data_IF_351357300778
#
_entry.id   IF_351357300778
#
_cell.length_a   1.000
_cell.length_b   1.000
_cell.length_c   1.000
_cell.angle_alpha   90.00
_cell.angle_beta   90.00
_cell.angle_gamma   90.00
#
_symmetry.space_group_name_H-M   'P 1'
#
loop_
_entity.id
_entity.type
_entity.pdbx_description
1 polymer ?
#
# COMPACT_ATOMS: atom_id res chain seq x y z
N UNK A 1 -13.98 -1.12 -3.58
CA UNK A 1 -12.73 -1.23 -5.32
C UNK A 1 -13.05 -2.61 -5.66
N UNK A 2 -13.23 -2.96 -6.92
CA UNK A 2 -13.14 -4.48 -7.07
C UNK A 2 -11.74 -4.86 -7.28
N UNK A 3 -11.26 -3.52 -7.66
CA UNK A 3 -9.56 -3.51 -7.43
C UNK A 3 -9.07 -4.76 -6.87
N UNK A 4 -8.89 -4.31 -5.17
CA UNK A 4 -8.42 -5.21 -4.24
C UNK A 4 -8.82 -6.65 -4.56
N UNK A 5 -10.49 -7.36 -4.41
CA UNK A 5 -10.70 -8.11 -4.36
C UNK A 5 -9.78 -8.90 -5.73
N UNK A 6 -10.09 -8.48 -6.88
CA UNK A 6 -9.64 -9.05 -7.92
C UNK A 6 -7.97 -9.53 -7.93
N UNK A 7 -6.99 -8.54 -7.06
CA UNK A 7 -5.97 -8.58 -6.86
C UNK A 7 -5.64 -9.56 -5.46
N UNK A 8 -6.03 -9.72 -4.71
CA UNK A 8 -6.31 -10.94 -3.88
C UNK A 8 -6.26 -11.80 -4.20
N UNK A 9 -7.37 -12.17 -5.58
CA UNK A 9 -7.90 -13.26 -5.95
C UNK A 9 -6.51 -14.03 -7.01
N UNK A 10 -6.08 -12.89 -7.74
CA UNK A 10 -4.74 -13.15 -8.80
C UNK A 10 -3.87 -12.55 -8.38
N UNK A 11 -2.88 -13.01 -7.34
CA UNK A 11 -2.48 -11.86 -7.25
C UNK A 11 -0.63 -11.32 -8.29
N UNK A 12 -0.57 -10.31 -7.75
CA UNK A 12 0.72 -9.63 -8.70
C UNK A 12 2.33 -10.53 -8.30
N UNK A 13 2.49 -10.12 -9.59
CA UNK A 13 4.07 -11.00 -9.21
C UNK A 13 5.14 -9.82 -9.35
N UNK A 14 6.19 -10.26 -8.14
CA UNK A 14 7.60 -9.61 -8.14
C UNK A 14 7.42 -8.36 -7.30
N UNK A 15 8.33 -7.62 -7.08
CA UNK A 15 8.41 -6.17 -6.13
C UNK A 15 6.77 -5.59 -6.02
N UNK A 16 6.57 -5.56 -7.13
CA UNK A 16 5.06 -4.77 -7.84
C UNK A 16 4.01 -5.19 -6.10
N UNK A 17 3.93 -6.85 -6.32
CA UNK A 17 3.02 -6.96 -5.31
C UNK A 17 2.54 -6.52 -3.79
N UNK A 18 4.17 -5.88 -3.22
CA UNK A 18 4.12 -5.36 -2.23
C UNK A 18 3.79 -3.60 -2.08
N UNK A 19 3.79 -3.34 -3.31
CA UNK A 19 3.10 -1.94 -3.62
C UNK A 19 1.75 -2.02 -3.18
N UNK A 20 1.02 -3.35 -4.21
CA UNK A 20 -0.57 -3.84 -3.86
C UNK A 20 -0.56 -3.81 -2.61
N UNK A 21 0.14 -4.23 -2.06
CA UNK A 21 -0.13 -4.82 -0.43
C UNK A 21 0.01 -3.11 0.07
N UNK A 22 0.89 -2.28 0.22
CA UNK A 22 0.95 -0.71 0.77
C UNK A 22 0.09 -0.15 0.00
N UNK A 23 -1.01 0.00 -1.03
CA UNK A 23 -2.26 0.60 -1.45
C UNK A 23 -3.29 -0.08 -1.04
N UNK A 24 -3.23 -1.59 -0.28
CA UNK A 24 -4.56 -2.04 0.39
C UNK A 24 -4.10 -1.38 1.71
N UNK A 25 -2.98 -1.81 2.66
CA UNK A 25 -3.46 -0.64 3.99
C UNK A 25 -3.96 0.49 3.78
N UNK A 26 -2.96 1.94 2.79
CA UNK A 26 -3.75 2.98 2.81
C UNK A 26 -5.25 2.89 2.12
N UNK A 27 -6.17 2.20 1.59
CA UNK A 27 -7.16 1.94 1.37
C UNK A 27 -7.96 1.47 2.79
N UNK A 28 -7.75 1.10 3.53
CA UNK A 28 -8.05 0.68 4.68
C UNK A 28 -8.30 1.77 5.29
N UNK A 29 -7.19 2.42 5.71
CA UNK A 29 -7.09 3.72 6.73
C UNK A 29 -8.20 5.19 5.96
N UNK A 30 -8.21 4.48 4.63
CA UNK A 30 -9.16 5.80 3.93
C UNK A 30 -10.75 5.37 4.18
N UNK A 31 -11.18 3.81 3.88
CA UNK A 31 -12.24 3.31 4.65
C UNK A 31 -12.88 3.75 6.06
N UNK A 32 -11.48 3.36 7.16
CA UNK A 32 -12.12 3.60 8.28
C UNK A 32 -12.01 5.06 8.50
N UNK A 33 -11.97 6.07 7.71
CA UNK A 33 -11.44 7.64 8.35
C UNK A 33 -10.56 7.92 8.78
N UNK A 34 -9.69 7.19 8.89
CA UNK A 34 -8.72 7.19 10.18
C UNK A 34 -7.83 8.92 9.50
N UNK A 35 -7.65 8.61 7.99
CA UNK A 35 -7.39 10.02 7.06
C UNK A 35 -7.36 11.28 7.43
N UNK A 36 -8.55 10.89 8.51
CA UNK A 36 -9.19 12.95 8.71
C UNK A 36 -8.45 13.18 10.30
N UNK A 37 -7.42 12.67 10.53
CA UNK A 37 -6.74 12.68 11.87
C UNK A 37 -5.10 13.14 11.30
N UNK A 38 -4.24 13.34 12.24
CA UNK A 38 -2.74 13.29 11.96
C UNK A 38 -2.40 11.95 12.05
N UNK A 39 -2.54 11.10 12.69
CA UNK A 39 -1.92 9.91 12.92
C UNK A 39 -2.03 9.15 12.00
N UNK A 40 -3.44 9.18 11.35
CA UNK A 40 -3.82 7.99 9.94
C UNK A 40 -3.05 9.13 8.58
N UNK A 41 -2.93 10.53 8.84
CA UNK A 41 -2.03 10.90 7.51
C UNK A 41 -0.89 10.98 7.54
N UNK A 42 -0.35 10.42 9.19
CA UNK A 42 1.19 10.21 8.78
C UNK A 42 1.48 8.92 8.82
N UNK A 43 0.68 7.98 8.79
CA UNK A 43 0.54 6.62 8.54
C UNK A 43 0.37 6.83 6.95
N UNK A 44 -0.15 6.95 6.36
CA UNK A 44 -0.66 6.98 5.19
C UNK A 44 0.70 7.63 4.15
N UNK A 45 1.02 8.89 4.45
CA UNK A 45 2.76 9.64 4.45
C UNK A 45 3.70 8.15 4.40
N UNK A 46 3.73 7.82 5.41
CA UNK A 46 5.28 7.09 5.53
C UNK A 46 4.76 5.52 4.47
N UNK A 47 3.07 5.04 4.18
CA UNK A 47 3.02 4.09 3.15
C UNK A 47 3.29 4.72 2.07
N UNK A 48 3.13 6.01 1.29
CA UNK A 48 3.21 6.20 -0.01
C UNK A 48 5.56 6.77 0.03
N UNK A 49 5.95 6.31 1.22
CA UNK A 49 7.35 6.84 1.31
C UNK A 49 8.06 5.62 0.42
N UNK A 50 7.06 4.79 0.67
CA UNK A 50 7.80 3.09 0.26
C UNK A 50 7.43 2.38 -0.42
N UNK A 51 6.25 3.37 -1.32
CA UNK A 51 5.60 2.60 -2.35
C UNK A 51 6.66 2.72 -3.96
N UNK A 52 6.21 2.13 -4.60
CA UNK A 52 6.80 2.25 -6.27
C UNK A 52 8.42 2.39 -6.67
N UNK A 53 8.78 3.49 -6.88
CA UNK A 53 10.42 4.03 -7.66
C UNK A 53 10.99 4.04 -5.68
N UNK A 54 10.34 3.87 -4.51
CA UNK A 54 10.67 4.68 -3.73
C UNK A 54 11.13 3.28 -2.34
N UNK A 55 10.59 2.38 -3.23
CA UNK A 55 10.47 0.95 -2.75
C UNK A 55 12.58 0.56 -3.14
N UNK A 56 12.93 0.55 -1.98
CA UNK A 56 14.59 -0.24 -1.68
C UNK A 56 13.87 -1.69 -1.61
N UNK A 57 14.80 -2.23 -2.68
CA UNK A 57 14.62 -4.14 -3.12
C UNK A 57 15.60 -4.15 -2.66
N UNK A 58 15.65 -5.01 -1.29
CA UNK A 58 16.64 -6.08 -0.32
C UNK A 58 16.63 -7.09 -0.94
N UNK A 59 15.98 -7.66 -1.93
CA UNK A 59 16.45 -8.40 -2.75
C UNK A 59 17.69 -8.68 -3.59
N UNK A 60 18.48 -7.56 -3.64
CA UNK A 60 19.43 -7.15 -4.28
C UNK A 60 20.92 -6.80 -3.69
N UNK A 61 20.82 -7.53 -1.62
CA UNK A 61 22.09 -7.82 -1.33
C UNK A 61 22.76 -8.99 -1.20
#
# INVERSE_FOLDING_TARGET
SIIIPFFKKYPIMGIKSEDFLDFCKASELMLNKEHLNNEGLEKLSMIKSSMNKKRVDTSKD
#
